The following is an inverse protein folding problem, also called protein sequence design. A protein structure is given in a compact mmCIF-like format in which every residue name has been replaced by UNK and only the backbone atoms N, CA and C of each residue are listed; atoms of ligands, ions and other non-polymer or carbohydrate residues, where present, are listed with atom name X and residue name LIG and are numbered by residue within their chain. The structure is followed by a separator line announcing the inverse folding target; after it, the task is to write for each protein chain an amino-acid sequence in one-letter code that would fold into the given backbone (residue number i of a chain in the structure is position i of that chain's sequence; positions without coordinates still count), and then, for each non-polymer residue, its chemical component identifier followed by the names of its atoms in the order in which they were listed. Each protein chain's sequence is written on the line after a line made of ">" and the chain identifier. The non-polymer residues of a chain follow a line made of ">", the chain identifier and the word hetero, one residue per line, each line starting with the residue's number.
data_IF_539937210105
#
_entry.id   IF_539937210105
#
_cell.length_a   1.000
_cell.length_b   1.000
_cell.length_c   1.000
_cell.angle_alpha   90.00
_cell.angle_beta   90.00
_cell.angle_gamma   90.00
#
_symmetry.space_group_name_H-M   'P 1'
#
loop_
_entity.id
_entity.type
_entity.pdbx_description
1 polymer ?
#
# COMPACT_ATOMS: atom_id res chain seq x y z
N UNK A 1 5.39 -2.47 -30.33
CA UNK A 1 5.36 -1.77 -29.04
C UNK A 1 4.19 -0.65 -29.27
N UNK A 2 3.71 -0.20 -28.64
CA UNK A 2 2.11 0.82 -28.53
C UNK A 2 2.80 1.92 -27.73
N UNK A 3 3.56 1.64 -26.80
CA UNK A 3 3.91 2.65 -25.62
C UNK A 3 4.81 3.40 -26.04
N UNK A 4 4.58 4.40 -26.88
CA UNK A 4 6.19 4.82 -27.88
C UNK A 4 5.85 6.41 -27.29
N UNK A 5 4.82 6.82 -26.68
CA UNK A 5 5.51 8.33 -26.43
C UNK A 5 4.40 8.73 -25.10
N UNK A 6 4.88 7.81 -24.04
CA UNK A 6 4.12 8.10 -22.63
C UNK A 6 5.39 8.40 -21.71
N UNK A 7 5.39 9.20 -21.48
CA UNK A 7 6.61 10.25 -20.16
C UNK A 7 5.80 10.19 -18.88
N UNK A 8 6.43 10.02 -17.68
CA UNK A 8 6.16 10.10 -16.42
C UNK A 8 6.73 11.21 -15.84
N UNK A 9 6.11 12.26 -15.22
CA UNK A 9 7.05 13.52 -14.49
C UNK A 9 5.92 13.86 -13.47
N UNK A 10 6.37 15.28 -12.84
CA UNK A 10 5.69 15.94 -11.47
C UNK A 10 5.82 17.39 -11.97
N UNK A 11 4.41 17.27 -12.08
CA UNK A 11 4.16 19.00 -12.19
C UNK A 11 2.95 19.68 -10.77
N UNK A 12 4.27 20.58 -10.20
CA UNK A 12 3.78 21.35 -8.37
C UNK A 12 3.66 20.28 -7.75
N UNK A 13 4.73 19.05 -7.53
CA UNK A 13 4.74 18.37 -6.79
C UNK A 13 3.61 16.76 -7.03
N UNK A 14 2.91 16.99 -7.82
CA UNK A 14 1.67 16.13 -8.18
C UNK A 14 2.21 15.61 -9.62
N UNK A 15 1.53 13.74 -9.42
CA UNK A 15 2.07 12.69 -10.23
C UNK A 15 1.10 13.34 -11.88
N UNK A 16 1.78 13.34 -12.64
CA UNK A 16 1.71 13.77 -14.36
C UNK A 16 2.22 12.90 -15.26
N UNK A 17 1.35 12.89 -16.17
CA UNK A 17 2.02 12.17 -17.36
C UNK A 17 2.19 13.08 -18.80
N UNK A 18 3.28 12.86 -19.50
CA UNK A 18 3.23 13.66 -21.04
C UNK A 18 2.82 12.55 -21.64
N UNK A 19 1.75 12.60 -22.52
CA UNK A 19 1.45 12.04 -23.69
C UNK A 19 1.31 12.56 -24.94
N UNK A 20 1.72 11.78 -25.95
CA UNK A 20 2.26 11.96 -27.50
C UNK A 20 3.00 13.28 -27.51
N UNK A 21 3.82 13.61 -26.42
CA UNK A 21 4.64 14.80 -26.40
C UNK A 21 3.84 16.37 -25.98
N UNK A 22 2.44 16.36 -26.38
CA UNK A 22 1.56 16.86 -26.70
C UNK A 22 0.34 17.34 -25.81
N UNK A 23 -0.07 15.88 -25.07
CA UNK A 23 -0.95 16.07 -23.81
C UNK A 23 -0.53 16.07 -22.63
N UNK A 24 -0.61 16.60 -21.77
CA UNK A 24 0.03 17.01 -20.07
C UNK A 24 -1.63 16.50 -19.48
N UNK A 25 -0.97 15.03 -18.51
CA UNK A 25 -2.25 14.87 -17.32
C UNK A 25 -1.82 14.76 -16.30
N UNK A 26 -2.32 15.53 -15.52
CA UNK A 26 -2.06 15.80 -14.09
C UNK A 26 -3.16 15.13 -13.05
N UNK A 27 -2.77 14.08 -12.37
CA UNK A 27 -3.43 13.50 -11.41
C UNK A 27 -3.49 14.12 -10.00
N UNK A 28 -5.05 15.02 -9.42
CA UNK A 28 -5.10 15.30 -8.27
C UNK A 28 -6.52 14.63 -7.47
N UNK A 29 -6.76 15.13 -6.40
CA UNK A 29 -7.59 14.22 -5.66
C UNK A 29 -8.71 14.63 -6.08
N UNK A 30 -9.73 13.19 -6.06
CA UNK A 30 -10.92 12.85 -7.12
C UNK A 30 -11.13 13.28 -8.91
N UNK A 31 -10.10 14.14 -8.97
CA UNK A 31 -10.05 14.41 -10.86
C UNK A 31 -9.08 14.47 -11.56
N UNK A 32 -9.11 14.40 -12.80
CA UNK A 32 -7.71 14.22 -13.17
C UNK A 32 -7.87 15.60 -14.63
N UNK A 33 -6.80 16.29 -14.80
CA UNK A 33 -6.60 17.24 -15.34
C UNK A 33 -6.01 17.43 -16.61
N UNK A 34 -6.71 17.70 -17.88
CA UNK A 34 -6.15 17.66 -19.12
C UNK A 34 -5.57 18.90 -19.69
N UNK A 35 -4.28 19.18 -20.09
CA UNK A 35 -3.82 20.42 -20.45
C UNK A 35 -3.31 20.34 -21.97
N UNK A 36 -3.40 21.02 -23.01
CA UNK A 36 -3.26 20.64 -24.30
C UNK A 36 -2.88 22.30 -24.90
N UNK A 37 -2.52 22.09 -26.14
CA UNK A 37 -2.04 23.24 -26.97
C UNK A 37 -3.50 22.92 -28.13
N UNK A 38 -4.66 23.90 -28.06
CA UNK A 38 -5.64 23.26 -28.58
C UNK A 38 -5.47 23.27 -30.39
N UNK A 39 -5.52 22.10 -31.18
CA UNK A 39 -5.21 22.09 -32.55
C UNK A 39 -6.04 20.90 -32.85
N UNK A 40 -6.29 20.99 -34.18
CA UNK A 40 -7.14 19.32 -34.68
C UNK A 40 -6.68 17.85 -34.43
N UNK A 41 -5.10 18.27 -34.75
CA UNK A 41 -4.22 17.01 -33.85
C UNK A 41 -4.28 16.66 -32.62
N UNK A 42 -4.15 17.51 -31.82
CA UNK A 42 -4.32 17.84 -30.18
C UNK A 42 -5.01 17.41 -29.77
N UNK A 43 -6.61 17.75 -30.42
CA UNK A 43 -8.02 17.94 -30.04
C UNK A 43 -8.39 16.09 -30.24
N UNK A 44 -8.08 15.54 -31.01
CA UNK A 44 -8.48 14.15 -31.25
C UNK A 44 -7.30 13.23 -30.30
N UNK A 45 -6.47 13.70 -29.78
CA UNK A 45 -5.24 13.16 -28.90
C UNK A 45 -5.97 13.16 -27.75
N UNK A 46 -6.24 14.35 -27.12
CA UNK A 46 -7.14 15.01 -25.95
C UNK A 46 -8.46 14.15 -25.55
N UNK A 47 -9.09 13.60 -26.38
CA UNK A 47 -10.76 13.01 -26.80
C UNK A 47 -10.09 11.52 -26.42
N UNK A 48 -8.83 10.80 -27.36
CA UNK A 48 -8.50 9.26 -27.30
C UNK A 48 -8.41 9.30 -25.74
N UNK A 49 -7.25 10.50 -25.01
CA UNK A 49 -6.91 10.26 -23.79
C UNK A 49 -7.77 10.02 -22.88
N UNK A 50 -9.01 11.11 -22.87
CA UNK A 50 -10.32 10.94 -22.61
C UNK A 50 -10.63 9.58 -21.90
N UNK A 51 -11.20 9.09 -23.53
CA UNK A 51 -11.79 7.81 -23.53
C UNK A 51 -11.13 6.59 -22.39
N UNK A 52 -9.95 7.17 -22.81
CA UNK A 52 -9.34 5.75 -21.90
C UNK A 52 -9.46 5.90 -20.65
N UNK A 53 -9.31 7.22 -20.06
CA UNK A 53 -9.20 7.29 -18.76
C UNK A 53 -11.03 7.01 -18.24
N UNK A 54 -11.95 7.35 -19.07
CA UNK A 54 -13.39 7.07 -18.59
C UNK A 54 -13.61 5.08 -18.73
N UNK A 55 -12.99 4.98 -19.65
CA UNK A 55 -12.99 3.21 -19.88
C UNK A 55 -12.26 2.88 -18.64
N UNK A 56 -11.27 2.96 -18.18
CA UNK A 56 -10.68 2.62 -16.83
C UNK A 56 -11.45 3.40 -15.88
N UNK A 57 -12.14 4.08 -15.50
CA UNK A 57 -12.90 4.33 -14.12
C UNK A 57 -14.03 3.61 -14.12
N UNK A 58 -14.96 3.61 -15.34
CA UNK A 58 -15.97 2.72 -15.61
C UNK A 58 -16.01 1.28 -15.64
N UNK A 59 -14.71 0.69 -16.02
CA UNK A 59 -14.26 -0.79 -15.38
C UNK A 59 -13.83 -1.41 -14.76
N UNK A 60 -14.55 -1.98 -13.37
CA UNK A 60 -14.74 -2.76 -12.04
C UNK A 60 -13.54 -3.24 -11.70
N UNK A 61 -12.71 -3.74 -13.36
CA UNK A 61 -11.65 -4.82 -12.81
C UNK A 61 -10.23 -4.42 -12.83
N UNK A 62 -10.17 -2.99 -14.01
CA UNK A 62 -9.14 -1.95 -13.96
C UNK A 62 -8.80 -1.51 -12.29
N UNK A 63 -10.49 -0.72 -12.06
CA UNK A 63 -10.26 0.23 -11.00
C UNK A 63 -9.30 -0.75 -9.77
N UNK A 64 -9.56 -1.97 -9.62
CA UNK A 64 -9.43 -2.93 -8.81
C UNK A 64 -7.60 -3.07 -8.67
N UNK A 65 -7.00 -3.15 -10.31
CA UNK A 65 -5.83 -3.21 -10.39
C UNK A 65 -4.54 -2.25 -10.09
N UNK A 66 -4.90 -0.83 -10.33
CA UNK A 66 -4.02 -0.10 -10.22
C UNK A 66 -4.87 0.90 -8.61
N UNK A 67 -6.04 0.63 -8.33
CA UNK A 67 -6.21 0.84 -6.42
C UNK A 67 -5.76 -0.25 -5.74
N UNK A 68 -5.74 -1.68 -5.82
CA UNK A 68 -4.83 -2.45 -5.66
C UNK A 68 -3.52 -2.33 -4.74
N UNK A 69 -2.39 -1.52 -5.75
CA UNK A 69 -1.49 -1.35 -5.51
C UNK A 69 -1.15 -0.27 -4.85
N UNK A 70 -1.61 1.11 -4.85
CA UNK A 70 -1.36 1.92 -3.47
C UNK A 70 -2.27 1.47 -2.56
N UNK A 71 -3.14 0.65 -2.86
CA UNK A 71 -4.32 0.00 -1.64
C UNK A 71 -3.14 -0.51 -0.70
N UNK A 72 -2.61 -1.85 -1.45
CA UNK A 72 -2.09 -2.86 -0.66
C UNK A 72 -0.94 -2.13 0.11
N UNK A 73 -0.28 -0.85 -0.29
CA UNK A 73 0.80 -0.33 0.48
C UNK A 73 0.27 0.48 1.49
N UNK A 74 -0.74 0.79 1.34
CA UNK A 74 -1.52 1.60 2.46
C UNK A 74 -1.97 1.18 3.53
N UNK A 75 -2.64 -0.26 3.15
CA UNK A 75 -3.09 -1.37 3.43
C UNK A 75 -2.19 -2.14 4.92
N UNK A 76 -0.45 -2.16 4.29
CA UNK A 76 0.28 -2.70 5.06
C UNK A 76 0.42 -1.80 6.13
N UNK A 77 0.54 -0.56 5.70
CA UNK A 77 0.77 0.47 6.83
C UNK A 77 -0.29 0.83 7.94
N UNK A 78 -1.60 0.38 6.93
CA UNK A 78 -2.41 0.51 8.31
C UNK A 78 -2.75 -0.60 9.51
N UNK A 79 -2.22 -1.80 8.88
CA UNK A 79 -2.12 -2.87 9.40
C UNK A 79 -0.76 -3.03 10.47
N UNK A 80 0.26 -2.58 10.27
CA UNK A 80 1.69 -2.46 11.05
C UNK A 80 0.97 -1.55 11.65
N UNK A 81 0.98 -0.15 11.75
CA UNK A 81 0.36 0.43 13.06
C UNK A 81 -0.14 0.27 13.41
N UNK A 82 -1.74 -0.72 13.41
CA UNK A 82 -2.38 -1.05 14.61
C UNK A 82 -1.92 -2.41 15.11
N UNK A 83 -1.02 -3.13 14.58
CA UNK A 83 -0.43 -4.18 15.46
C UNK A 83 0.45 -3.50 16.56
N UNK A 84 1.39 -2.89 16.06
CA UNK A 84 2.17 -2.13 16.57
C UNK A 84 1.36 -1.62 17.92
N UNK A 85 0.24 -0.92 17.74
CA UNK A 85 -0.70 -0.07 19.10
C UNK A 85 -0.81 -1.35 19.73
N UNK A 86 -1.63 -2.11 19.13
CA UNK A 86 -2.38 -3.33 19.89
C UNK A 86 -1.54 -4.48 20.81
N UNK A 87 -0.01 -4.48 20.01
CA UNK A 87 1.15 -5.31 20.84
C UNK A 87 1.02 -4.37 22.08
N UNK A 88 1.24 -3.08 21.96
CA UNK A 88 1.94 -1.62 22.93
C UNK A 88 0.87 -2.18 23.77
N UNK A 89 -0.69 -2.46 23.83
CA UNK A 89 -1.67 -2.45 24.69
C UNK A 89 -1.94 -3.44 25.35
N UNK A 90 -1.36 -4.71 24.82
CA UNK A 90 -1.39 -5.86 25.62
C UNK A 90 -0.05 -6.26 26.39
N UNK A 91 1.23 -5.98 25.63
CA UNK A 91 2.42 -5.89 26.53
C UNK A 91 3.04 -5.31 27.08
N UNK A 92 2.73 -3.71 26.78
CA UNK A 92 3.43 -2.17 27.23
C UNK A 92 3.86 -1.65 26.01
N UNK A 93 4.59 -0.48 26.17
CA UNK A 93 5.22 0.66 25.26
C UNK A 93 6.52 -0.48 25.10
N UNK A 94 7.14 -0.63 25.90
CA UNK A 94 8.43 -0.54 26.62
C UNK A 94 8.82 -2.19 26.26
N UNK A 95 8.17 -2.86 26.06
CA UNK A 95 7.96 -4.05 25.42
C UNK A 95 7.74 -4.60 23.51
N UNK A 96 7.53 -3.47 22.77
CA UNK A 96 7.33 -3.68 21.62
C UNK A 96 8.96 -2.51 20.72
N UNK A 97 9.21 -3.47 20.06
CA UNK A 97 9.97 -2.41 19.11
C UNK A 97 9.74 -2.76 17.65
N UNK A 98 10.71 -1.61 16.87
CA UNK A 98 10.25 -1.96 15.31
C UNK A 98 11.72 -1.72 14.71
N UNK A 99 12.08 -3.13 14.89
CA UNK A 99 14.00 -3.47 14.48
C UNK A 99 14.16 -3.61 12.67
N UNK A 100 12.84 -3.59 11.83
CA UNK A 100 13.10 -3.13 10.69
C UNK A 100 11.85 -2.52 9.82
N UNK A 101 11.71 -2.14 8.53
CA UNK A 101 10.09 -1.31 8.16
C UNK A 101 9.47 -3.06 7.82
N UNK A 102 9.71 -3.96 8.07
CA UNK A 102 8.84 -5.43 7.79
C UNK A 102 8.97 -6.35 9.31
N UNK A 103 9.41 -5.57 10.40
CA UNK A 103 9.96 -6.52 11.23
C UNK A 103 9.28 -5.68 12.35
N UNK A 104 8.47 -6.78 13.14
CA UNK A 104 7.78 -6.14 14.69
C UNK A 104 8.67 -7.01 16.16
N UNK A 105 8.95 -6.82 17.01
CA UNK A 105 9.61 -7.49 18.18
C UNK A 105 8.87 -6.93 19.32
N UNK A 106 8.61 -8.40 19.90
CA UNK A 106 7.94 -8.40 21.36
C UNK A 106 8.73 -8.67 22.50
N UNK A 107 9.61 -8.47 23.05
CA UNK A 107 10.30 -8.88 24.04
C UNK A 107 9.53 -8.71 25.90
N UNK A 108 9.33 -9.95 26.02
CA UNK A 108 8.89 -9.93 27.53
C UNK A 108 9.77 -11.13 28.65
N UNK A 109 10.29 -10.35 29.52
CA UNK A 109 10.94 -11.35 30.49
C UNK A 109 12.63 -11.44 29.73
N UNK A 110 13.02 -11.17 29.48
CA UNK A 110 13.98 -11.12 28.45
C UNK A 110 14.04 -12.46 27.38
N UNK A 111 12.63 -13.08 27.19
CA UNK A 111 12.33 -13.40 25.65
C UNK A 111 11.73 -12.47 24.56
N UNK A 112 12.18 -12.93 23.67
CA UNK A 112 12.10 -11.88 22.11
C UNK A 112 11.01 -13.13 21.03
N UNK A 113 9.87 -12.76 20.69
CA UNK A 113 9.29 -12.85 19.55
C UNK A 113 9.18 -12.00 18.39
N UNK A 114 9.16 -12.05 17.31
CA UNK A 114 9.50 -11.46 16.06
C UNK A 114 8.85 -11.63 14.94
N UNK A 115 7.55 -10.60 15.19
CA UNK A 115 6.62 -11.14 14.00
C UNK A 115 7.39 -9.97 12.54
N UNK A 116 6.88 -10.95 11.70
CA UNK A 116 7.27 -10.81 9.73
C UNK A 116 5.60 -10.22 9.80
N UNK A 117 5.55 -9.09 8.99
CA UNK A 117 4.39 -8.01 8.66
C UNK A 117 3.74 -8.17 7.59
N UNK A 118 4.53 -9.45 6.74
CA UNK A 118 4.19 -9.32 5.09
C UNK A 118 3.74 -10.52 5.74
N UNK A 119 4.33 -11.80 6.01
CA UNK A 119 3.92 -13.07 6.01
C UNK A 119 2.93 -13.69 7.64
N UNK A 120 2.92 -12.82 8.36
CA UNK A 120 2.64 -12.53 9.61
C UNK A 120 3.43 -13.62 10.60
N UNK A 121 4.25 -14.45 10.07
CA UNK A 121 4.66 -15.90 11.07
C UNK A 121 5.74 -15.35 12.24
N UNK A 122 5.55 -15.61 12.98
CA UNK A 122 6.25 -15.03 14.16
C UNK A 122 7.56 -15.93 14.65
N UNK A 123 8.54 -15.75 14.72
CA UNK A 123 9.71 -16.73 14.83
C UNK A 123 10.42 -16.09 16.18
N UNK A 124 10.72 -17.06 17.51
CA UNK A 124 11.46 -16.96 18.93
C UNK A 124 12.81 -16.82 18.65
N UNK A 125 13.73 -15.80 19.28
CA UNK A 125 14.98 -16.00 19.17
C UNK A 125 15.80 -17.39 19.96
N UNK A 126 17.21 -17.13 19.76
CA UNK A 126 17.56 -18.39 20.52
C UNK A 126 17.33 -18.09 22.03
N UNK A 127 17.27 -19.15 22.57
CA UNK A 127 17.15 -18.80 24.10
C UNK A 127 15.68 -18.46 24.43
N UNK A 128 14.51 -18.09 23.45
CA UNK A 128 13.32 -18.14 23.51
C UNK A 128 12.23 -19.09 22.86
N UNK A 129 12.92 -20.22 22.73
CA UNK A 129 12.44 -21.16 21.86
C UNK A 129 11.59 -22.60 22.70
N UNK A 130 11.79 -22.33 24.16
CA UNK A 130 10.68 -22.74 25.55
C UNK A 130 9.28 -22.01 25.39
N UNK A 131 9.16 -20.48 25.03
CA UNK A 131 7.80 -19.59 25.34
C UNK A 131 6.96 -19.67 23.94
N UNK A 132 6.16 -21.01 23.97
CA UNK A 132 5.32 -21.12 22.55
C UNK A 132 4.60 -20.59 23.09
N UNK A 133 3.97 -19.39 24.62
CA UNK A 133 3.02 -19.09 24.66
C UNK A 133 2.90 -17.65 24.23
N UNK A 134 4.33 -17.14 24.34
CA UNK A 134 4.45 -15.54 23.77
C UNK A 134 4.35 -15.57 22.24
N UNK A 135 4.76 -16.87 21.35
CA UNK A 135 4.56 -16.74 20.21
C UNK A 135 3.41 -16.78 19.92
N UNK A 136 2.54 -18.23 20.24
CA UNK A 136 1.36 -18.56 20.09
C UNK A 136 0.21 -16.72 20.24
N UNK A 137 0.30 -15.94 21.24
CA UNK A 137 -0.28 -14.96 21.79
C UNK A 137 0.37 -13.80 20.40
N UNK A 138 1.45 -13.87 20.46
CA UNK A 138 1.66 -12.83 19.16
C UNK A 138 0.72 -13.19 18.21
N UNK A 139 1.05 -14.35 17.49
CA UNK A 139 0.82 -15.01 16.45
C UNK A 139 -0.74 -14.87 16.39
N UNK A 140 -1.90 -14.98 17.03
CA UNK A 140 -3.18 -14.67 17.17
C UNK A 140 -3.33 -13.49 17.09
N UNK A 141 -3.02 -12.70 17.63
CA UNK A 141 -3.32 -11.33 17.90
C UNK A 141 -3.21 -10.68 16.79
N UNK A 142 -1.71 -11.03 15.46
CA UNK A 142 -1.93 -10.33 14.42
C UNK A 142 -2.55 -11.18 13.56
N UNK A 143 -3.04 -12.28 13.99
CA UNK A 143 -4.05 -13.24 12.53
C UNK A 143 -5.43 -12.49 13.14
N UNK A 144 -5.89 -12.60 14.06
CA UNK A 144 -7.17 -11.57 14.59
C UNK A 144 -7.36 -10.03 14.04
N UNK A 145 -6.15 -9.48 13.72
CA UNK A 145 -5.98 -8.12 13.56
C UNK A 145 -6.17 -8.33 11.72
N UNK A 146 -5.36 -8.91 11.41
CA UNK A 146 -5.34 -9.11 9.89
C UNK A 146 -6.76 -9.14 9.19
N UNK A 147 -7.30 -10.64 10.37
CA UNK A 147 -8.66 -10.85 9.72
C UNK A 147 -10.16 -9.96 9.94
N UNK A 148 -9.95 -9.08 11.03
CA UNK A 148 -10.84 -7.58 11.29
C UNK A 148 -10.51 -6.81 9.91
N UNK A 149 -9.34 -6.47 9.62
CA UNK A 149 -8.92 -5.44 8.22
C UNK A 149 -9.75 -6.01 7.07
N UNK A 150 -9.36 -7.38 6.68
CA UNK A 150 -9.48 -8.12 5.54
C UNK A 150 -11.15 -8.33 5.35
N UNK A 151 -11.68 -7.29 4.04
CA UNK A 151 -13.09 -8.00 3.99
C UNK A 151 -13.60 -9.35 4.05
N UNK A 152 -14.64 -9.77 4.77
CA UNK A 152 -14.80 -11.40 4.55
C UNK A 152 -15.88 -11.03 2.82
N UNK A 153 -15.81 -11.31 1.92
CA UNK A 153 -16.07 -11.65 0.60
C UNK A 153 -17.19 -12.30 0.91
#
# INVERSE_FOLDING_TARGET
>A
KLTGDVEKLEIQEKPALKVFKSITVVQEPGMVVLEWLANPSNDMYADTVTTVILEVQSNPKIRKGAVQKVSKKLEMHVYSKRLEVMLQDIFGEDCVSVKDDSVLSVTVDGKTANINLETRAVECEEGSEDDESLREMVELAAQRLYEALTPVH
#
